data_IF_877248061837
#
_entry.id   IF_877248061837
#
_cell.length_a   1.000
_cell.length_b   1.000
_cell.length_c   1.000
_cell.angle_alpha   90.00
_cell.angle_beta   90.00
_cell.angle_gamma   90.00
#
_symmetry.space_group_name_H-M   'P 1'
#
loop_
_entity.id
_entity.type
_entity.pdbx_description
1 polymer ?
#
# COMPACT_ATOMS: atom_id res chain seq x y z
N UNK A 1 -22.49 3.39 -4.29
CA UNK A 1 -22.12 2.92 -5.50
C UNK A 1 -21.48 3.79 -6.16
N UNK A 2 -20.14 3.54 -6.79
CA UNK A 2 -19.29 3.97 -7.65
C UNK A 2 -18.79 3.46 -8.56
N UNK A 3 -19.15 2.58 -10.10
CA UNK A 3 -18.88 2.60 -11.19
C UNK A 3 -17.99 3.01 -12.09
N UNK A 4 -16.71 1.78 -12.34
CA UNK A 4 -15.55 2.21 -13.18
C UNK A 4 -16.01 2.30 -14.51
N UNK A 5 -15.53 3.82 -15.16
CA UNK A 5 -15.81 3.72 -16.67
C UNK A 5 -14.77 2.69 -17.82
N UNK A 6 -15.37 1.81 -18.66
CA UNK A 6 -14.61 1.13 -19.07
C UNK A 6 -14.20 2.08 -20.46
N UNK A 7 -12.77 2.09 -21.02
CA UNK A 7 -12.36 2.56 -22.06
C UNK A 7 -11.23 1.76 -23.14
N UNK A 8 -11.52 1.13 -23.86
CA UNK A 8 -11.85 1.16 -25.13
C UNK A 8 -9.95 1.42 -25.65
N UNK A 9 -9.67 0.46 -26.18
CA UNK A 9 -8.87 -0.29 -27.08
C UNK A 9 -7.59 1.42 -27.93
N UNK A 10 -6.43 1.36 -27.52
CA UNK A 10 -5.53 2.10 -28.40
C UNK A 10 -3.83 1.65 -28.41
N UNK A 11 -4.03 0.90 -29.69
CA UNK A 11 -2.34 0.47 -30.01
C UNK A 11 -1.69 1.65 -30.42
N UNK A 12 -0.70 1.26 -30.11
CA UNK A 12 0.76 2.15 -30.33
C UNK A 12 1.93 1.28 -30.53
N UNK A 13 2.38 1.26 -31.35
CA UNK A 13 3.65 -0.20 -31.47
C UNK A 13 5.03 0.77 -31.56
N UNK A 14 6.05 0.43 -31.47
CA UNK A 14 6.89 0.81 -31.63
C UNK A 14 8.55 -0.26 -30.97
N UNK A 15 8.70 -0.83 -32.28
CA UNK A 15 10.76 -1.75 -32.10
C UNK A 15 11.55 -0.32 -32.33
N UNK A 16 12.11 -0.95 -31.75
CA UNK A 16 13.91 -0.63 -32.17
C UNK A 16 14.84 -1.53 -31.16
N UNK A 17 15.36 -2.43 -32.01
CA UNK A 17 16.77 -2.88 -31.94
C UNK A 17 18.21 -2.00 -31.52
N UNK A 18 19.03 -2.52 -30.53
CA UNK A 18 20.13 -2.27 -30.35
C UNK A 18 20.71 -3.73 -29.60
N UNK A 19 21.96 -3.67 -30.13
CA UNK A 19 22.52 -4.97 -30.25
C UNK A 19 23.41 -4.57 -29.34
N UNK A 20 24.23 -5.01 -27.93
CA UNK A 20 25.08 -4.82 -27.23
C UNK A 20 25.84 -5.49 -26.33
N UNK A 21 25.87 -7.02 -26.54
CA UNK A 21 26.80 -8.20 -25.79
C UNK A 21 26.20 -8.06 -24.49
N UNK A 22 25.07 -8.37 -23.67
CA UNK A 22 24.82 -8.35 -22.67
C UNK A 22 25.05 -9.99 -22.36
N UNK A 23 24.85 -10.44 -20.89
CA UNK A 23 24.55 -11.51 -20.72
C UNK A 23 22.80 -12.04 -20.25
N UNK A 24 22.32 -11.33 -21.16
CA UNK A 24 20.91 -10.85 -21.75
C UNK A 24 19.77 -12.54 -21.91
N UNK A 25 20.12 -13.45 -21.28
CA UNK A 25 18.56 -14.08 -21.44
C UNK A 25 18.19 -15.20 -20.12
N UNK A 26 16.85 -14.96 -20.21
CA UNK A 26 16.64 -15.37 -18.60
C UNK A 26 15.27 -16.29 -19.94
N UNK A 27 16.43 -16.94 -20.54
CA UNK A 27 15.19 -18.42 -21.23
C UNK A 27 14.08 -17.88 -22.24
N UNK A 28 13.38 -16.39 -22.25
CA UNK A 28 12.31 -16.24 -22.79
C UNK A 28 11.09 -16.28 -22.25
N UNK A 29 11.06 -17.26 -20.40
CA UNK A 29 10.20 -17.33 -19.48
C UNK A 29 9.99 -16.93 -18.42
N UNK A 30 8.46 -16.77 -18.70
CA UNK A 30 8.40 -15.79 -17.50
C UNK A 30 8.62 -16.66 -15.95
N UNK A 31 8.74 -16.45 -15.35
CA UNK A 31 9.24 -16.93 -13.58
C UNK A 31 8.47 -16.54 -12.27
N UNK A 32 7.52 -17.33 -12.26
CA UNK A 32 5.83 -16.85 -11.21
C UNK A 32 6.52 -15.65 -10.12
N UNK A 33 7.86 -16.59 -9.26
CA UNK A 33 7.91 -16.11 -7.95
C UNK A 33 8.91 -15.04 -8.22
N UNK A 34 9.03 -14.30 -9.04
CA UNK A 34 9.60 -12.70 -10.05
C UNK A 34 8.89 -12.11 -10.26
N UNK A 35 7.76 -12.31 -10.50
CA UNK A 35 5.98 -11.64 -11.05
C UNK A 35 5.41 -11.50 -9.62
N UNK A 36 5.42 -12.33 -8.60
CA UNK A 36 4.62 -12.24 -7.78
C UNK A 36 5.41 -11.62 -6.55
N UNK A 37 6.57 -11.39 -6.79
CA UNK A 37 7.31 -10.26 -6.18
C UNK A 37 6.68 -8.92 -6.16
N UNK A 38 6.65 -8.84 -7.47
CA UNK A 38 6.79 -7.40 -8.05
C UNK A 38 5.42 -7.21 -7.69
N UNK A 39 4.51 -8.01 -8.18
CA UNK A 39 2.81 -7.71 -7.83
C UNK A 39 3.01 -7.38 -6.41
N UNK A 40 3.59 -8.20 -5.43
CA UNK A 40 3.66 -7.81 -3.82
C UNK A 40 4.71 -6.20 -3.74
N UNK A 41 5.50 -5.57 -4.54
CA UNK A 41 6.21 -4.56 -4.53
C UNK A 41 5.03 -3.59 -4.71
N UNK A 42 4.11 -3.63 -6.09
CA UNK A 42 3.14 -2.41 -6.66
C UNK A 42 2.19 -2.55 -5.42
N UNK A 43 1.47 -3.90 -4.39
CA UNK A 43 0.75 -3.47 -3.49
C UNK A 43 1.45 -2.70 -2.33
N UNK A 44 2.84 -2.45 -2.08
CA UNK A 44 3.37 -2.20 -0.82
C UNK A 44 3.63 -0.69 -1.17
N UNK A 45 3.71 -0.32 -2.30
CA UNK A 45 3.95 1.07 -2.90
C UNK A 45 2.37 1.68 -3.41
N UNK A 46 1.44 1.09 -3.57
CA UNK A 46 -0.20 1.53 -3.41
C UNK A 46 0.09 2.07 -2.32
N UNK A 47 -0.14 1.12 -0.83
CA UNK A 47 -0.14 1.11 0.71
C UNK A 47 0.29 1.75 1.27
N UNK A 48 1.98 1.95 0.69
CA UNK A 48 2.35 2.90 1.44
C UNK A 48 2.20 4.72 0.96
N UNK A 49 1.90 4.92 -0.02
CA UNK A 49 1.29 6.01 -0.46
C UNK A 49 -0.24 6.31 -0.03
N UNK A 50 -1.01 5.11 -0.16
CA UNK A 50 -2.19 5.81 0.15
C UNK A 50 -2.13 6.35 2.07
N UNK A 51 -1.50 5.07 2.59
CA UNK A 51 -1.27 5.65 4.03
C UNK A 51 -0.73 7.18 4.28
N UNK A 52 0.35 7.56 3.80
CA UNK A 52 0.72 9.06 3.87
C UNK A 52 -0.25 9.93 3.00
N UNK A 53 -1.15 9.42 1.78
CA UNK A 53 -2.03 10.43 1.68
C UNK A 53 -3.12 10.58 2.90
N UNK A 54 -3.49 9.53 3.10
CA UNK A 54 -4.83 9.69 4.27
C UNK A 54 -4.62 9.92 5.71
N UNK A 55 -2.60 10.56 5.71
CA UNK A 55 -2.54 10.88 7.16
C UNK A 55 -2.17 9.93 8.07
N UNK A 56 -2.78 8.74 8.17
CA UNK A 56 -3.20 7.70 9.33
C UNK A 56 -2.70 6.34 9.50
N UNK A 57 -1.63 5.90 8.51
CA UNK A 57 -0.87 4.68 8.80
C UNK A 57 0.43 4.30 8.32
N UNK A 58 1.21 4.06 9.43
CA UNK A 58 2.78 3.42 9.34
C UNK A 58 2.09 1.81 9.27
N UNK A 59 3.28 1.24 9.32
CA UNK A 59 3.07 -0.38 9.69
C UNK A 59 3.22 -0.87 10.68
N UNK A 60 3.53 0.42 11.69
CA UNK A 60 3.54 0.30 13.37
C UNK A 60 2.03 0.05 13.80
N UNK A 61 1.51 0.72 13.00
CA UNK A 61 0.05 1.12 13.34
C UNK A 61 -0.63 -0.33 12.89
N UNK A 62 -0.46 -1.17 12.41
CA UNK A 62 -1.27 -2.97 12.41
C UNK A 62 -1.94 -3.29 14.14
N UNK A 63 -3.13 -4.01 13.72
CA UNK A 63 -3.63 -4.16 14.60
C UNK A 63 -4.98 -2.78 15.20
N UNK A 64 -4.30 -1.38 14.48
CA UNK A 64 -5.54 -0.26 14.80
C UNK A 64 -5.87 -0.15 13.53
N UNK A 65 -5.49 -0.02 12.02
CA UNK A 65 -5.76 0.01 10.82
C UNK A 65 -5.90 -0.89 10.12
N UNK A 66 -6.82 -1.00 9.66
CA UNK A 66 -6.97 -2.00 8.05
C UNK A 66 -6.16 -1.93 7.28
N UNK A 67 -5.61 -0.38 7.05
CA UNK A 67 -4.88 -0.42 5.62
C UNK A 67 -3.63 -0.22 6.37
N UNK A 68 -3.03 -0.13 7.84
CA UNK A 68 -2.01 -0.74 8.08
C UNK A 68 -1.27 -2.06 8.00
N UNK A 69 -2.24 -2.69 8.29
CA UNK A 69 -2.32 -4.34 8.34
C UNK A 69 -2.21 -4.56 7.08
N UNK A 70 -3.22 -4.28 5.57
CA UNK A 70 -2.99 -4.80 4.59
C UNK A 70 -1.48 -4.29 4.08
N UNK A 71 -0.96 -3.26 4.15
CA UNK A 71 0.57 -2.78 4.24
C UNK A 71 1.60 -3.54 4.62
N UNK A 72 1.12 -4.01 5.94
CA UNK A 72 2.14 -5.38 7.03
C UNK A 72 1.86 -6.84 5.79
N UNK A 73 0.75 -6.80 5.54
CA UNK A 73 0.69 -8.21 4.92
C UNK A 73 1.51 -8.43 3.47
N UNK A 74 1.30 -7.42 2.93
CA UNK A 74 2.18 -7.10 1.35
C UNK A 74 3.46 -6.94 1.84
N UNK A 75 3.81 -6.45 2.64
CA UNK A 75 5.34 -6.16 2.85
C UNK A 75 6.01 -7.59 3.97
N UNK A 76 5.44 -8.54 4.06
CA UNK A 76 5.79 -9.72 4.83
C UNK A 76 5.78 -10.01 3.49
N UNK A 77 4.76 -10.50 2.96
CA UNK A 77 4.97 -11.34 1.17
C UNK A 77 6.12 -10.72 0.67
N UNK A 78 6.64 -9.67 0.40
CA UNK A 78 7.86 -9.11 -0.29
C UNK A 78 9.48 -9.14 0.53
N UNK A 79 8.89 -9.19 1.70
CA UNK A 79 10.44 -8.61 2.23
C UNK A 79 10.93 -10.37 3.33
N UNK A 80 9.65 -10.59 3.81
CA UNK A 80 9.72 -11.54 5.01
C UNK A 80 9.01 -10.87 6.46
N UNK A 81 9.38 -12.02 6.97
CA UNK A 81 9.25 -11.78 8.93
C UNK A 81 10.50 -12.52 9.71
N UNK A 82 10.51 -11.79 10.96
CA UNK A 82 11.48 -12.39 11.63
C UNK A 82 11.73 -14.10 11.57
N UNK A 83 10.34 -15.03 11.02
CA UNK A 83 9.85 -16.38 11.49
C UNK A 83 10.04 -16.94 9.69
N UNK A 84 9.58 -16.17 8.42
CA UNK A 84 9.80 -16.86 7.63
C UNK A 84 10.38 -15.82 6.48
N UNK A 85 10.96 -16.37 5.15
CA UNK A 85 11.70 -15.78 4.04
C UNK A 85 10.83 -15.08 3.40
N UNK A 86 10.53 -13.91 2.80
CA UNK A 86 9.68 -13.37 1.35
C UNK A 86 10.19 -13.68 0.61
N UNK A 87 9.42 -12.89 -0.43
CA UNK A 87 9.55 -13.34 -2.10
C UNK A 87 10.96 -12.77 -2.43
N UNK A 88 11.44 -11.90 -1.85
CA UNK A 88 12.75 -11.09 -2.41
C UNK A 88 14.11 -12.30 -1.76
N UNK A 89 13.99 -12.96 -0.84
CA UNK A 89 14.78 -13.75 -0.48
C UNK A 89 14.76 -14.91 -1.17
N UNK A 90 13.53 -15.71 -1.67
CA UNK A 90 13.36 -16.56 -2.42
C UNK A 90 13.92 -16.38 -3.74
N UNK A 91 13.75 -15.14 -4.43
CA UNK A 91 14.23 -14.52 -5.45
C UNK A 91 16.12 -14.93 -6.09
N UNK A 92 16.68 -14.62 -4.74
CA UNK A 92 18.24 -14.48 -4.91
C UNK A 92 18.40 -15.91 -5.60
N UNK A 93 17.83 -17.09 -4.96
CA UNK A 93 18.63 -18.21 -5.68
C UNK A 93 17.55 -18.57 -6.96
N UNK A 94 16.98 -17.62 -7.50
CA UNK A 94 16.66 -17.65 -8.77
C UNK A 94 17.57 -17.48 -9.87
N UNK A 95 17.68 -18.09 -10.97
CA UNK A 95 18.68 -17.06 -12.00
C UNK A 95 18.36 -15.99 -12.48
N UNK A 96 19.27 -14.88 -12.78
CA UNK A 96 19.41 -14.14 -13.31
C UNK A 96 19.12 -13.05 -12.02
N UNK A 97 18.84 -11.51 -11.76
CA UNK A 97 18.67 -10.80 -11.20
C UNK A 97 17.37 -10.38 -11.34
N UNK A 98 16.50 -9.55 -10.06
CA UNK A 98 15.37 -9.40 -9.79
C UNK A 98 14.61 -8.15 -11.07
N UNK A 99 15.84 -6.87 -10.59
CA UNK A 99 16.03 -6.01 -11.45
C UNK A 99 15.81 -6.17 -12.43
N UNK A 100 16.92 -6.89 -13.35
CA UNK A 100 16.53 -7.36 -15.04
C UNK A 100 15.34 -8.07 -15.65
N UNK A 101 14.88 -8.40 -14.40
CA UNK A 101 13.39 -9.53 -14.60
C UNK A 101 12.50 -8.43 -14.79
N UNK A 102 12.26 -7.40 -13.85
CA UNK A 102 11.31 -6.49 -14.32
C UNK A 102 11.63 -5.15 -15.89
N UNK A 103 12.97 -5.20 -15.82
CA UNK A 103 13.47 -4.75 -17.32
C UNK A 103 12.76 -5.31 -18.49
N UNK A 104 13.05 -6.51 -18.33
CA UNK A 104 12.48 -7.58 -20.04
C UNK A 104 10.64 -7.86 -19.92
N UNK A 105 9.95 -7.57 -18.59
CA UNK A 105 8.54 -7.89 -18.65
C UNK A 105 7.52 -6.93 -18.55
N UNK A 106 8.25 -5.89 -17.85
CA UNK A 106 7.86 -4.59 -17.33
C UNK A 106 6.07 -4.28 -16.90
N UNK A 107 5.05 -4.98 -17.64
CA UNK A 107 3.80 -5.66 -16.99
C UNK A 107 3.60 -6.99 -16.56
N UNK A 108 2.83 -7.08 -15.24
CA UNK A 108 2.73 -8.62 -14.44
C UNK A 108 1.17 -9.42 -15.59
N UNK A 109 1.50 -10.20 -15.65
CA UNK A 109 0.53 -11.19 -15.99
C UNK A 109 -0.94 -11.33 -15.19
N UNK A 110 -2.44 -10.95 -16.14
CA UNK A 110 -3.09 -10.50 -15.44
C UNK A 110 -4.16 -9.18 -15.71
N UNK A 111 -5.46 -9.01 -14.77
CA UNK A 111 -5.82 -7.80 -15.67
C UNK A 111 -5.54 -6.83 -13.88
N UNK A 112 -5.16 -6.05 -14.45
CA UNK A 112 -4.73 -4.52 -13.57
C UNK A 112 -4.95 -3.15 -13.99
N UNK A 113 -5.40 -2.49 -12.98
CA UNK A 113 -5.39 -1.20 -13.08
C UNK A 113 -3.89 -0.55 -12.48
N UNK A 114 -3.11 0.22 -13.94
CA UNK A 114 -2.12 0.84 -14.09
C UNK A 114 -2.11 2.18 -13.46
N UNK A 115 -1.70 2.64 -12.19
CA UNK A 115 -1.56 3.47 -11.70
C UNK A 115 -0.37 4.33 -12.04
N UNK A 116 -0.37 5.78 -12.57
CA UNK A 116 1.21 6.41 -12.70
C UNK A 116 0.78 7.82 -12.33
N UNK A 117 1.81 8.79 -12.46
CA UNK A 117 2.01 9.89 -12.10
C UNK A 117 0.98 10.72 -12.49
N UNK A 118 0.39 10.34 -13.83
CA UNK A 118 -0.68 11.46 -14.81
C UNK A 118 -2.37 10.68 -14.58
N UNK A 119 -2.04 9.75 -14.19
CA UNK A 119 -3.76 9.35 -13.12
C UNK A 119 -3.76 9.20 -11.62
N UNK A 120 -2.64 9.36 -10.95
CA UNK A 120 -2.73 8.78 -9.70
C UNK A 120 -3.71 9.56 -8.70
N UNK A 121 -4.06 10.82 -9.12
CA UNK A 121 -5.07 11.50 -8.08
C UNK A 121 -6.74 10.70 -8.46
N UNK A 122 -6.60 10.70 -9.95
CA UNK A 122 -7.99 9.02 -9.83
C UNK A 122 -8.48 8.04 -8.94
N UNK A 123 -7.12 7.80 -8.39
CA UNK A 123 -7.22 6.51 -7.81
C UNK A 123 -6.91 7.56 -5.81
N UNK A 124 -7.03 8.58 -5.71
CA UNK A 124 -6.88 8.98 -4.56
C UNK A 124 -5.84 9.20 -3.83
N UNK A 125 -4.56 9.40 -5.15
CA UNK A 125 -3.32 8.96 -4.59
C UNK A 125 -2.67 10.78 -4.89
N UNK A 126 -1.96 11.55 -4.22
CA UNK A 126 -1.39 12.88 -5.02
C UNK A 126 0.15 12.31 -5.86
N UNK A 127 -0.61 13.23 -6.78
CA UNK A 127 1.00 13.03 -7.66
C UNK A 127 1.80 13.36 -7.91
N UNK A 128 2.15 14.62 -6.69
CA UNK A 128 3.60 14.51 -6.58
C UNK A 128 4.44 13.67 -5.32
N UNK A 129 3.40 12.50 -4.64
CA UNK A 129 4.25 11.68 -4.22
C UNK A 129 4.82 10.48 -4.93
N UNK A 130 4.62 10.54 -6.69
CA UNK A 130 5.02 9.76 -7.97
C UNK A 130 6.81 11.00 -8.06
N UNK A 131 7.51 9.83 -8.34
CA UNK A 131 9.17 10.85 -8.73
C UNK A 131 8.40 10.40 -10.55
N UNK A 132 9.39 11.51 -11.38
CA UNK A 132 9.25 11.95 -12.71
C UNK A 132 9.32 10.06 -13.33
N UNK A 133 10.25 9.44 -13.39
CA UNK A 133 10.58 8.51 -13.79
C UNK A 133 10.47 6.94 -12.67
N UNK A 134 9.49 7.06 -11.90
CA UNK A 134 8.77 6.00 -11.37
C UNK A 134 7.80 5.02 -12.01
N UNK A 135 8.37 4.08 -11.74
CA UNK A 135 7.43 2.62 -12.47
C UNK A 135 5.96 2.55 -12.43
N UNK A 136 5.32 2.23 -13.42
CA UNK A 136 3.74 2.70 -12.81
C UNK A 136 3.43 1.25 -11.67
N UNK A 137 2.44 1.26 -11.00
CA UNK A 137 1.91 0.53 -10.10
C UNK A 137 0.73 -0.26 -10.47
N UNK A 138 1.06 -1.61 -10.17
CA UNK A 138 -0.25 -2.29 -11.00
C UNK A 138 -0.87 -3.17 -9.81
N UNK A 139 -1.99 -2.61 -9.92
CA UNK A 139 -3.04 -3.19 -8.72
C UNK A 139 -4.12 -4.37 -9.66
N UNK A 140 -4.17 -5.50 -8.74
CA UNK A 140 -5.06 -6.05 -9.24
C UNK A 140 -6.82 -5.49 -9.30
N UNK A 141 -7.20 -5.32 -10.44
CA UNK A 141 -8.59 -5.68 -10.55
C UNK A 141 -9.77 -5.50 -9.11
N UNK A 142 -9.53 -6.91 -9.00
CA UNK A 142 -10.41 -7.26 -7.73
C UNK A 142 -10.15 -7.04 -6.02
N UNK A 143 -8.90 -5.96 -6.16
CA UNK A 143 -8.46 -5.55 -5.25
C UNK A 143 -9.33 -4.54 -4.77
N UNK A 144 -9.87 -4.85 -3.74
CA UNK A 144 -10.86 -3.74 -2.47
C UNK A 144 -10.03 -3.46 -1.96
N UNK A 145 -9.69 -1.96 -1.61
CA UNK A 145 -9.30 -1.03 -0.39
C UNK A 145 -10.00 -1.03 0.77
N UNK A 146 -9.73 -0.74 2.13
CA UNK A 146 -10.16 -1.18 3.49
C UNK A 146 -11.28 0.19 2.97
N UNK A 147 -12.80 0.15 3.61
CA UNK A 147 -13.23 1.48 3.36
C UNK A 147 -12.77 2.66 4.48
N UNK A 148 -13.17 1.96 5.58
CA UNK A 148 -12.47 2.04 7.07
C UNK A 148 -10.58 2.50 7.17
N UNK A 149 -10.48 3.98 7.87
CA UNK A 149 -9.20 3.99 8.50
C UNK A 149 -8.42 3.53 9.21
N UNK A 150 -9.45 3.68 10.34
CA UNK A 150 -9.04 3.13 11.99
C UNK A 150 -10.33 2.01 12.05
N UNK A 151 -10.16 0.93 12.91
CA UNK A 151 -11.07 0.11 13.78
C UNK A 151 -11.74 0.46 14.41
N UNK A 152 -12.92 0.52 14.48
CA UNK A 152 -13.90 0.90 15.74
C UNK A 152 -13.55 0.54 17.15
N UNK A 153 -13.02 1.29 17.44
CA UNK A 153 -12.77 1.09 19.25
C UNK A 153 -13.72 1.62 19.56
N UNK A 154 -15.08 0.93 21.08
CA UNK A 154 -15.75 1.01 21.90
C UNK A 154 -15.04 2.74 22.56
N UNK A 155 -15.37 3.92 22.26
CA UNK A 155 -14.86 4.89 22.92
C UNK A 155 -15.54 4.50 24.51
N UNK A 156 -14.33 4.40 25.70
CA UNK A 156 -15.10 4.48 26.59
C UNK A 156 -13.96 5.34 27.41
N UNK A 157 -14.27 6.26 29.03
CA UNK A 157 -14.07 7.11 29.88
C UNK A 157 -12.14 6.59 29.72
N UNK A 158 -11.92 5.94 30.09
CA UNK A 158 -10.38 4.87 30.07
C UNK A 158 -9.95 4.89 28.70
N UNK A 159 -10.67 4.64 27.81
CA UNK A 159 -9.91 4.77 26.48
C UNK A 159 -9.69 5.66 26.04
N UNK A 160 -10.21 6.49 25.77
CA UNK A 160 -9.78 7.86 25.48
C UNK A 160 -9.11 8.67 26.29
N UNK A 161 -8.84 8.76 27.62
CA UNK A 161 -8.09 9.26 28.48
C UNK A 161 -6.63 8.50 28.50
N UNK A 162 -6.52 7.23 28.02
CA UNK A 162 -5.32 6.19 28.17
C UNK A 162 -4.53 7.16 26.79
N UNK A 163 -5.41 7.02 25.47
CA UNK A 163 -4.95 7.61 24.02
C UNK A 163 -4.88 9.43 24.26
N UNK A 164 -5.06 9.84 24.97
CA UNK A 164 -5.34 11.41 25.24
C UNK A 164 -3.61 11.63 26.02
N UNK A 165 -3.55 10.82 27.05
CA UNK A 165 -1.85 10.46 28.27
C UNK A 165 -1.16 10.17 26.98
N UNK A 166 -1.08 9.45 25.95
CA UNK A 166 -0.66 9.15 25.10
C UNK A 166 0.10 10.41 24.17
N UNK A 167 -0.37 11.40 24.27
CA UNK A 167 -0.44 12.89 23.25
C UNK A 167 0.68 12.96 24.46
N UNK A 168 1.98 13.75 23.69
CA UNK A 168 3.08 14.65 24.28
C UNK A 168 2.89 15.85 24.77
N UNK A 169 2.52 15.84 25.65
CA UNK A 169 2.34 16.87 26.48
C UNK A 169 0.83 17.31 27.07
N UNK A 170 0.38 16.32 27.14
CA UNK A 170 -0.90 15.57 28.18
C UNK A 170 -0.74 14.91 29.01
N UNK A 171 -0.78 15.70 30.53
CA UNK A 171 -0.73 14.59 31.47
C UNK A 171 -2.42 14.06 32.06
N UNK A 172 -2.30 13.02 32.66
CA UNK A 172 -3.69 12.74 33.32
C UNK A 172 -4.87 13.46 33.09
N UNK A 173 -4.40 15.02 34.04
CA UNK A 173 -5.13 16.19 34.86
C UNK A 173 -5.85 16.92 33.27
N UNK A 174 -4.67 16.91 32.29
CA UNK A 174 -5.66 17.25 30.81
C UNK A 174 -5.93 16.43 29.82
N UNK A 175 -5.67 15.25 30.51
CA UNK A 175 -6.35 14.05 29.52
C UNK A 175 -7.93 14.12 30.21
N UNK A 176 -8.63 13.84 31.21
CA UNK A 176 -9.25 13.79 31.97
C UNK A 176 -10.34 15.28 31.68
N UNK A 177 -9.76 16.42 31.41
CA UNK A 177 -10.45 18.23 30.64
C UNK A 177 -10.72 17.78 30.04
N UNK A 178 -10.18 17.27 28.63
CA UNK A 178 -10.05 16.94 27.21
C UNK A 178 -11.19 16.31 26.99
N UNK A 179 -11.09 14.65 27.37
CA UNK A 179 -12.21 14.04 27.74
C UNK A 179 -13.61 14.50 28.04
N UNK A 180 -13.54 15.19 29.25
CA UNK A 180 -14.83 15.94 29.31
C UNK A 180 -15.16 16.84 28.49
N UNK A 181 -14.49 17.64 27.46
CA UNK A 181 -14.78 18.75 26.86
C UNK A 181 -15.09 17.75 25.48
N UNK A 182 -14.40 16.85 25.07
CA UNK A 182 -15.38 15.98 23.75
C UNK A 182 -16.23 15.32 24.45
N UNK A 183 -16.70 15.03 25.35
CA UNK A 183 -18.43 14.28 25.54
C UNK A 183 -19.37 15.62 25.73
N UNK A 184 -18.57 16.73 26.11
CA UNK A 184 -19.66 18.32 26.29
C UNK A 184 -20.10 18.46 24.45
N UNK A 185 -18.97 18.43 24.11
CA UNK A 185 -18.96 18.90 22.54
C UNK A 185 -19.86 17.87 21.96
N UNK A 186 -20.34 16.78 22.40
CA UNK A 186 -21.12 15.71 21.63
C UNK A 186 -20.10 14.90 20.40
N UNK A 187 -19.08 14.57 20.53
CA UNK A 187 -18.19 14.47 19.94
C UNK A 187 -17.70 12.69 20.13
N UNK A 188 -18.23 12.56 21.73
CA UNK A 188 -18.30 11.14 22.23
C UNK A 188 -19.12 10.27 22.38
N UNK A 189 -20.09 9.59 21.84
CA UNK A 189 -21.14 8.88 22.46
C UNK A 189 -21.58 9.38 23.80
N UNK A 190 -22.55 9.73 24.44
CA UNK A 190 -22.99 9.09 25.49
C UNK A 190 -23.19 7.82 25.75
N UNK A 191 -22.19 6.98 26.42
CA UNK A 191 -22.88 5.82 27.17
C UNK A 191 -23.79 5.83 27.91
N UNK A 192 -24.93 6.03 27.31
CA UNK A 192 -26.59 5.72 27.76
C UNK A 192 -26.79 4.88 27.94
N UNK A 193 -27.26 4.05 29.05
CA UNK A 193 -28.05 3.64 30.15
C UNK A 193 -29.38 2.48 29.43
#
# INVERSE_FOLDING_TARGET
MFELPTQTDSTANNQNDADGNDETTFGGERVEAYEDYWKAISMVRLLKKSCKALGVAKVKDAGKSPWADHYGHFAAIAYGTDDEPGLKETCKDLPGNLPTYKEEFETPEGDFDVITKDNAEDFGLPADDFGDDEDAIFVPVEYEAPEEVWYEVEANEETVTEVLEGISGIGEARAAEAYKALKEAGLLKDDDN
#
